data_IF_032173949536
#
_entry.id   IF_032173949536
#
_cell.length_a   1.000
_cell.length_b   1.000
_cell.length_c   1.000
_cell.angle_alpha   90.00
_cell.angle_beta   90.00
_cell.angle_gamma   90.00
#
_symmetry.space_group_name_H-M   'P 1'
#
loop_
_entity.id
_entity.type
_entity.pdbx_description
1 polymer ?
#
# COMPACT_ATOMS: atom_id res chain seq x y z
N UNK A 1 -14.72 20.84 -48.50
CA UNK A 1 -14.91 20.43 -47.20
C UNK A 1 -14.07 20.07 -46.42
N UNK A 2 -13.86 21.49 -45.45
CA UNK A 2 -12.72 20.96 -44.85
C UNK A 2 -13.54 20.03 -43.28
N UNK A 3 -12.93 18.97 -42.99
CA UNK A 3 -13.02 18.53 -42.12
C UNK A 3 -12.50 18.90 -40.79
N UNK A 4 -12.84 19.84 -39.94
CA UNK A 4 -12.95 20.27 -38.69
C UNK A 4 -12.41 19.20 -37.24
N UNK A 5 -10.94 18.67 -37.49
CA UNK A 5 -10.69 18.06 -36.54
C UNK A 5 -10.80 18.64 -35.22
N UNK A 6 -11.95 18.58 -34.52
CA UNK A 6 -12.11 18.70 -32.75
C UNK A 6 -10.98 18.29 -32.28
N UNK A 7 -10.37 18.92 -31.88
CA UNK A 7 -8.86 19.01 -30.88
C UNK A 7 -9.55 17.95 -29.70
N UNK A 8 -9.58 17.15 -29.22
CA UNK A 8 -10.15 16.58 -28.02
C UNK A 8 -9.65 17.07 -26.99
N UNK A 9 -10.70 17.48 -25.65
CA UNK A 9 -10.53 18.22 -24.62
C UNK A 9 -9.93 17.50 -23.95
N UNK A 10 -8.93 17.66 -23.36
CA UNK A 10 -7.56 17.19 -22.72
C UNK A 10 -8.15 16.88 -21.61
N UNK A 11 -9.34 16.83 -20.95
CA UNK A 11 -10.08 16.18 -20.18
C UNK A 11 -10.79 14.56 -20.59
N UNK A 12 -11.27 14.78 -21.96
CA UNK A 12 -11.86 13.76 -22.25
C UNK A 12 -10.61 12.52 -22.68
N UNK A 13 -9.18 13.03 -23.00
CA UNK A 13 -8.02 12.28 -23.48
C UNK A 13 -7.44 11.36 -22.11
N UNK A 14 -7.38 12.58 -20.83
CA UNK A 14 -7.23 11.64 -19.75
C UNK A 14 -8.29 10.61 -19.06
N UNK A 15 -9.22 11.28 -19.55
CA UNK A 15 -10.59 9.81 -19.16
C UNK A 15 -10.39 8.37 -20.33
N UNK A 16 -10.21 8.57 -21.47
CA UNK A 16 -9.92 7.23 -22.16
C UNK A 16 -8.15 6.96 -21.84
N UNK A 17 -7.97 7.47 -20.96
CA UNK A 17 -6.83 6.93 -20.30
C UNK A 17 -7.00 5.93 -19.22
N UNK A 18 -7.85 6.21 -18.31
CA UNK A 18 -8.39 5.41 -17.45
C UNK A 18 -8.97 4.26 -17.62
N UNK A 19 -9.24 2.70 -17.28
CA UNK A 19 -9.55 1.92 -17.93
C UNK A 19 -11.05 1.48 -17.64
N UNK A 20 -11.75 0.85 -18.12
CA UNK A 20 -13.11 0.98 -17.68
C UNK A 20 -13.23 -0.30 -17.79
N UNK A 21 -13.55 -0.79 -16.12
CA UNK A 21 -13.57 -1.79 -15.47
C UNK A 21 -15.18 -1.87 -15.35
N UNK A 22 -16.21 -2.67 -15.28
CA UNK A 22 -17.43 -3.37 -15.13
C UNK A 22 -17.24 -4.58 -14.66
N UNK A 23 -17.45 -4.91 -13.68
CA UNK A 23 -17.68 -6.29 -13.57
C UNK A 23 -19.21 -6.73 -13.59
N UNK A 24 -18.82 -7.76 -14.55
CA UNK A 24 -20.44 -8.00 -15.65
C UNK A 24 -21.21 -8.83 -14.72
N UNK A 25 -20.67 -9.38 -13.87
CA UNK A 25 -22.06 -10.75 -13.22
C UNK A 25 -22.63 -9.75 -11.53
N UNK A 26 -22.05 -8.63 -11.50
CA UNK A 26 -22.43 -8.22 -10.38
C UNK A 26 -22.51 -6.66 -10.49
N UNK A 27 -23.76 -5.82 -9.54
CA UNK A 27 -23.78 -4.13 -9.66
C UNK A 27 -22.71 -4.61 -8.39
N UNK A 28 -21.05 -3.61 -8.36
CA UNK A 28 -20.60 -3.48 -7.46
C UNK A 28 -20.94 -2.03 -6.39
N UNK A 29 -22.03 -1.16 -7.33
CA UNK A 29 -22.32 0.11 -6.25
C UNK A 29 -23.20 -0.34 -5.16
N UNK A 30 -24.24 -1.53 -6.07
CA UNK A 30 -24.77 -1.88 -4.82
C UNK A 30 -24.15 -2.83 -3.30
N UNK A 31 -23.36 -3.62 -3.74
CA UNK A 31 -22.39 -3.90 -3.08
C UNK A 31 -21.83 -2.89 -1.65
N UNK A 32 -21.19 -2.00 -2.68
CA UNK A 32 -20.61 -0.64 -1.34
C UNK A 32 -21.97 -0.47 -0.97
N UNK A 33 -22.85 -0.18 -1.35
CA UNK A 33 -24.14 0.33 -0.59
C UNK A 33 -24.82 -0.22 0.61
N UNK A 34 -23.96 -1.71 0.84
CA UNK A 34 -24.55 -2.82 1.43
C UNK A 34 -25.95 -4.06 1.05
N UNK A 35 -26.00 -3.93 0.07
CA UNK A 35 -27.43 -4.89 -1.01
C UNK A 35 -27.13 -6.27 -0.29
N UNK A 36 -27.51 -6.27 0.44
CA UNK A 36 -26.94 -7.93 0.99
C UNK A 36 -27.46 -9.17 -0.13
N UNK A 37 -28.35 -8.70 -1.00
CA UNK A 37 -28.73 -9.77 -1.72
C UNK A 37 -28.16 -9.74 -3.05
N UNK A 38 -27.25 -8.67 -3.16
CA UNK A 38 -26.26 -8.72 -4.33
C UNK A 38 -24.84 -9.40 -3.83
N UNK A 39 -24.74 -8.77 -2.29
CA UNK A 39 -23.48 -9.37 -1.72
C UNK A 39 -23.66 -11.00 -1.73
N UNK A 40 -24.99 -11.68 -1.39
CA UNK A 40 -24.75 -13.15 -1.63
C UNK A 40 -24.65 -13.76 -2.77
N UNK A 41 -25.14 -13.28 -3.82
CA UNK A 41 -24.64 -13.42 -5.36
C UNK A 41 -23.47 -13.25 -5.43
N UNK A 42 -22.52 -12.38 -5.19
CA UNK A 42 -21.33 -12.25 -5.52
C UNK A 42 -20.20 -12.87 -4.75
N UNK A 43 -20.97 -13.13 -3.67
CA UNK A 43 -20.04 -14.31 -2.71
C UNK A 43 -19.82 -15.85 -3.46
N UNK A 44 -20.92 -16.00 -4.35
CA UNK A 44 -21.29 -17.32 -4.92
C UNK A 44 -20.70 -18.00 -6.44
N UNK A 45 -19.94 -16.49 -6.65
CA UNK A 45 -19.25 -16.46 -7.96
C UNK A 45 -17.45 -16.70 -7.55
N UNK A 46 -17.58 -17.86 -8.34
CA UNK A 46 -16.07 -18.84 -8.22
C UNK A 46 -15.11 -18.52 -9.63
N UNK A 47 -15.78 -18.86 -10.93
CA UNK A 47 -15.60 -18.42 -12.29
C UNK A 47 -14.85 -17.43 -12.78
N UNK A 48 -13.26 -17.14 -12.21
CA UNK A 48 -12.43 -16.14 -12.56
C UNK A 48 -11.06 -16.54 -13.36
N UNK A 49 -11.44 -16.22 -14.58
CA UNK A 49 -10.30 -16.92 -15.93
C UNK A 49 -8.85 -16.19 -15.40
N UNK A 50 -8.09 -17.55 -14.69
CA UNK A 50 -6.57 -16.82 -14.19
C UNK A 50 -5.43 -17.16 -14.76
N UNK A 51 -5.20 -15.93 -15.33
CA UNK A 51 -3.68 -15.92 -16.53
C UNK A 51 -3.09 -16.80 -16.23
N UNK A 52 -2.06 -17.95 -16.68
CA UNK A 52 -0.83 -19.14 -15.91
C UNK A 52 0.36 -18.11 -15.74
N UNK A 53 1.35 -17.99 -15.44
CA UNK A 53 2.38 -17.19 -14.65
C UNK A 53 2.82 -17.57 -16.52
N UNK A 54 3.14 -18.26 -17.07
CA UNK A 54 4.05 -18.74 -18.40
C UNK A 54 3.20 -17.69 -19.82
N UNK A 55 1.94 -17.59 -19.38
CA UNK A 55 0.95 -16.69 -20.36
C UNK A 55 1.31 -15.16 -20.13
N UNK A 56 2.01 -14.63 -18.92
CA UNK A 56 2.63 -13.17 -19.03
C UNK A 56 3.47 -12.85 -20.15
N UNK A 57 4.57 -13.89 -20.08
CA UNK A 57 5.35 -13.91 -21.13
C UNK A 57 5.43 -13.64 -22.07
N UNK A 58 4.19 -14.41 -22.79
CA UNK A 58 3.51 -13.87 -24.06
C UNK A 58 2.88 -12.70 -24.44
N UNK A 59 2.19 -12.35 -23.10
CA UNK A 59 1.39 -11.03 -22.73
C UNK A 59 2.08 -9.62 -23.08
N UNK A 60 3.94 -9.63 -22.34
CA UNK A 60 4.46 -8.98 -22.37
C UNK A 60 5.44 -8.96 -23.81
N UNK A 61 5.62 -9.82 -24.49
CA UNK A 61 6.43 -9.65 -25.43
C UNK A 61 5.94 -8.13 -26.83
N UNK A 62 4.82 -7.64 -26.44
CA UNK A 62 4.65 -6.27 -26.97
C UNK A 62 4.34 -5.63 -25.69
N UNK A 63 4.64 -4.74 -25.10
CA UNK A 63 4.76 -3.57 -24.28
C UNK A 63 3.93 -2.87 -24.07
N UNK A 64 4.05 -2.33 -25.85
CA UNK A 64 2.55 -1.42 -25.86
C UNK A 64 1.03 -1.68 -25.83
N UNK A 65 1.23 -2.96 -26.29
CA UNK A 65 -0.21 -3.56 -26.22
C UNK A 65 -0.32 -4.29 -24.65
N UNK A 66 0.51 -4.61 -23.55
CA UNK A 66 0.41 -5.10 -22.73
C UNK A 66 0.21 -4.24 -21.53
N UNK A 67 0.45 -2.81 -21.67
CA UNK A 67 0.55 -1.55 -20.77
C UNK A 67 -1.39 -1.17 -21.21
N UNK A 68 -1.61 -1.25 -22.31
CA UNK A 68 -3.11 -0.98 -22.33
C UNK A 68 -3.45 -2.01 -21.75
N UNK A 69 -3.62 -3.45 -21.34
CA UNK A 69 -4.25 -4.06 -20.45
C UNK A 69 -4.78 -3.19 -18.64
N UNK A 70 -5.45 -2.19 -18.98
CA UNK A 70 -5.71 -1.69 -17.09
C UNK A 70 -4.45 -0.59 -16.37
N UNK A 71 -3.08 -0.69 -17.21
CA UNK A 71 -2.66 0.69 -16.53
C UNK A 71 -2.20 2.31 -16.46
N UNK A 72 -2.89 2.93 -15.78
CA UNK A 72 -2.21 4.36 -16.28
C UNK A 72 -0.71 5.11 -16.47
N UNK A 73 -0.93 5.08 -17.78
CA UNK A 73 0.60 5.62 -18.18
C UNK A 73 0.83 7.12 -18.22
N UNK A 74 -0.03 7.68 -18.08
CA UNK A 74 0.44 9.03 -17.92
C UNK A 74 -0.03 9.88 -16.65
N UNK A 75 0.62 11.04 -15.65
CA UNK A 75 0.03 11.37 -14.81
C UNK A 75 -1.32 11.96 -15.23
N UNK A 76 -2.47 11.83 -14.14
CA UNK A 76 -3.73 12.23 -14.12
C UNK A 76 -3.62 13.86 -13.98
N UNK A 77 -2.87 14.64 -13.29
CA UNK A 77 -2.53 16.14 -12.54
C UNK A 77 -1.65 16.22 -12.34
N UNK A 78 -1.39 17.87 -12.05
CA UNK A 78 0.03 18.42 -12.00
C UNK A 78 0.58 17.60 -10.28
N UNK A 79 -0.16 17.75 -9.71
CA UNK A 79 0.08 17.24 -8.20
C UNK A 79 0.45 16.01 -7.99
N UNK A 80 -0.08 15.18 -8.77
CA UNK A 80 0.86 13.76 -8.73
C UNK A 80 1.79 13.98 -9.40
N UNK A 81 1.96 14.35 -10.31
CA UNK A 81 3.12 14.33 -11.44
C UNK A 81 4.48 15.11 -10.88
N UNK A 82 4.05 16.39 -9.40
CA UNK A 82 5.39 17.03 -8.65
C UNK A 82 5.45 15.82 -7.85
N UNK A 83 4.86 14.75 -7.27
CA UNK A 83 5.03 14.14 -5.66
C UNK A 83 5.05 12.54 -6.22
N UNK A 84 6.16 12.30 -6.60
CA UNK A 84 6.49 11.51 -6.70
C UNK A 84 6.52 10.22 -5.60
N UNK A 85 6.00 8.90 -5.56
CA UNK A 85 5.75 7.85 -4.66
C UNK A 85 7.01 6.68 -4.90
N UNK A 86 7.65 6.18 -3.64
CA UNK A 86 8.24 4.99 -4.02
C UNK A 86 7.51 4.05 -3.32
N UNK A 87 7.39 2.81 -3.99
CA UNK A 87 7.08 1.71 -3.29
C UNK A 87 8.19 0.84 -3.16
N UNK A 88 8.03 0.19 -2.55
CA UNK A 88 8.52 -1.25 -1.86
C UNK A 88 7.42 -2.22 -1.64
N UNK A 89 7.40 -3.56 -3.04
CA UNK A 89 6.56 -4.62 -2.62
C UNK A 89 7.43 -6.02 -3.02
N UNK A 90 6.55 -6.68 -1.55
CA UNK A 90 7.07 -8.12 -2.04
C UNK A 90 6.20 -9.08 -1.79
N UNK A 91 6.73 -10.37 -2.59
CA UNK A 91 5.89 -10.78 -2.80
C UNK A 91 6.44 -12.49 -3.62
N UNK A 92 5.64 -13.71 -3.12
CA UNK A 92 5.98 -15.18 -3.20
C UNK A 92 5.84 -15.74 -4.16
N UNK A 93 4.09 -15.41 -4.55
CA UNK A 93 3.26 -16.83 -5.37
C UNK A 93 2.75 -16.09 -6.87
N UNK A 94 1.32 -15.38 -6.04
CA UNK A 94 0.09 -14.61 -6.75
C UNK A 94 0.52 -13.62 -8.08
N UNK A 95 1.41 -14.11 -8.93
CA UNK A 95 1.64 -12.89 -9.95
C UNK A 95 -0.07 -12.09 -10.44
N UNK A 96 -1.16 -13.11 -10.54
CA UNK A 96 -2.25 -12.37 -11.14
C UNK A 96 -2.67 -11.24 -9.78
N UNK A 97 -2.89 -11.96 -8.63
CA UNK A 97 -3.08 -10.83 -7.67
C UNK A 97 -1.84 -9.23 -7.57
N UNK A 98 -0.96 -9.64 -7.78
CA UNK A 98 0.27 -8.47 -7.93
C UNK A 98 0.26 -7.81 -9.34
N UNK A 99 -0.30 -8.41 -10.16
CA UNK A 99 -0.53 -7.33 -11.43
C UNK A 99 -1.62 -6.86 -11.32
N UNK A 100 -2.30 -7.23 -10.56
CA UNK A 100 -3.80 -6.60 -10.56
C UNK A 100 -3.52 -5.34 -9.25
N UNK A 101 -2.76 -5.41 -8.54
CA UNK A 101 -2.53 -4.48 -7.32
C UNK A 101 -1.49 -3.42 -8.13
N UNK A 102 -0.60 -3.67 -9.34
CA UNK A 102 0.25 -2.71 -10.10
C UNK A 102 -0.93 -2.09 -10.79
N UNK A 103 -1.87 -2.33 -11.21
CA UNK A 103 -2.42 -1.72 -12.42
C UNK A 103 -3.23 -0.32 -11.58
N UNK A 104 -3.70 -1.18 -10.29
CA UNK A 104 -4.61 0.17 -9.53
C UNK A 104 -3.20 1.42 -9.06
N UNK A 105 -2.16 0.97 -8.47
CA UNK A 105 -1.58 2.04 -7.89
C UNK A 105 -0.28 2.87 -8.86
N UNK A 106 0.08 1.45 -10.41
CA UNK A 106 0.72 2.05 -10.89
C UNK A 106 0.56 3.99 -11.54
N UNK A 107 1.79 4.47 -11.61
CA UNK A 107 1.48 5.89 -11.99
C UNK A 107 2.82 5.93 -12.72
N UNK A 108 3.85 6.70 -13.39
CA UNK A 108 4.62 6.62 -14.52
C UNK A 108 5.73 7.49 -14.03
N UNK A 109 4.92 8.26 -13.17
CA UNK A 109 6.00 9.36 -11.87
C UNK A 109 6.74 8.11 -10.48
N UNK A 110 6.22 7.37 -10.32
CA UNK A 110 6.21 6.64 -8.99
C UNK A 110 7.36 5.95 -9.35
N UNK A 111 8.14 5.12 -8.16
CA UNK A 111 9.14 4.00 -8.45
C UNK A 111 8.36 3.18 -8.01
N UNK A 112 9.07 1.76 -8.18
CA UNK A 112 8.28 0.37 -7.62
C UNK A 112 9.52 -0.53 -8.04
N UNK A 113 9.74 -0.77 -6.58
CA UNK A 113 10.58 -1.93 -6.28
C UNK A 113 9.74 -3.07 -5.81
N UNK A 114 10.11 -4.61 -6.50
CA UNK A 114 9.33 -5.06 -6.40
C UNK A 114 10.30 -7.01 -5.82
N UNK A 115 10.50 -6.87 -4.49
CA UNK A 115 11.33 -8.47 -4.07
C UNK A 115 10.26 -9.40 -4.21
N UNK A 116 11.46 -10.27 -5.04
CA UNK A 116 10.31 -11.47 -4.95
C UNK A 116 11.50 -12.49 -4.04
N UNK A 117 10.69 -13.39 -3.85
CA UNK A 117 10.95 -14.29 -2.76
C UNK A 117 11.71 -15.62 -3.17
N UNK A 118 13.16 -15.83 -2.74
CA UNK A 118 13.76 -16.99 -3.73
C UNK A 118 13.53 -18.18 -3.64
N UNK A 119 12.63 -17.95 -2.66
CA UNK A 119 11.94 -19.68 -2.75
C UNK A 119 10.38 -19.61 -3.98
N UNK A 120 10.08 -18.65 -4.47
CA UNK A 120 9.02 -18.69 -5.14
C UNK A 120 9.60 -19.53 -6.07
N UNK A 121 8.64 -20.27 -6.98
CA UNK A 121 8.38 -20.92 -7.98
C UNK A 121 8.88 -20.03 -9.39
N UNK A 122 10.37 -20.78 -10.28
CA UNK A 122 10.88 -20.30 -11.36
C UNK A 122 9.91 -19.32 -12.31
N UNK A 123 8.86 -20.00 -12.46
CA UNK A 123 7.72 -19.39 -13.11
C UNK A 123 7.16 -18.15 -12.47
N UNK A 124 7.31 -17.81 -11.45
CA UNK A 124 6.73 -16.65 -10.65
C UNK A 124 7.85 -15.64 -11.04
N UNK A 125 8.98 -15.44 -11.04
CA UNK A 125 10.03 -15.12 -11.16
C UNK A 125 10.38 -14.60 -12.95
N UNK A 126 10.21 -15.28 -13.82
CA UNK A 126 9.93 -15.37 -15.20
C UNK A 126 8.69 -14.13 -15.35
N UNK A 127 7.94 -14.23 -14.84
CA UNK A 127 6.46 -13.56 -14.96
C UNK A 127 6.94 -12.01 -14.20
N UNK A 128 7.30 -12.05 -13.41
CA UNK A 128 7.81 -10.73 -12.59
C UNK A 128 8.92 -9.90 -13.36
N UNK A 129 9.65 -10.59 -13.49
CA UNK A 129 10.64 -9.97 -14.94
C UNK A 129 9.90 -9.52 -15.72
N UNK A 130 9.41 -10.40 -16.81
CA UNK A 130 8.47 -9.87 -18.20
C UNK A 130 7.58 -9.14 -17.73
N UNK A 131 6.50 -8.80 -16.77
CA UNK A 131 6.10 -7.54 -16.45
C UNK A 131 6.70 -6.27 -16.36
N UNK A 132 7.82 -6.49 -15.49
CA UNK A 132 8.26 -5.22 -15.07
C UNK A 132 9.44 -4.80 -16.18
N UNK A 133 9.74 -5.43 -17.50
CA UNK A 133 10.73 -5.29 -19.02
C UNK A 133 9.63 -4.52 -19.34
N UNK A 134 8.61 -4.11 -19.05
CA UNK A 134 7.45 -3.14 -19.67
C UNK A 134 7.61 -2.05 -19.08
N UNK A 135 7.99 -1.65 -18.10
CA UNK A 135 7.67 -0.41 -17.54
C UNK A 135 9.49 -0.02 -16.71
N UNK A 136 9.88 0.86 -17.48
CA UNK A 136 11.25 1.98 -17.11
C UNK A 136 11.40 2.39 -15.59
N UNK A 137 10.08 2.12 -14.78
CA UNK A 137 10.17 2.79 -13.45
C UNK A 137 9.67 1.45 -12.16
N UNK A 138 9.82 0.33 -12.87
CA UNK A 138 9.47 -1.21 -12.27
C UNK A 138 10.96 -1.89 -12.13
N UNK A 139 11.50 -2.01 -10.86
CA UNK A 139 12.84 -2.85 -10.61
C UNK A 139 12.14 -4.22 -10.34
N UNK A 140 12.54 -4.79 -10.51
CA UNK A 140 12.60 -6.77 -9.84
C UNK A 140 14.54 -6.86 -8.67
N UNK A 141 14.37 -7.37 -7.91
CA UNK A 141 14.86 -7.83 -7.15
C UNK A 141 14.68 -9.19 -6.53
N UNK A 142 16.00 -10.05 -6.05
CA UNK A 142 15.59 -11.31 -5.38
C UNK A 142 15.60 -11.44 -4.32
N UNK A 143 14.78 -11.68 -3.62
CA UNK A 143 15.18 -11.37 -1.54
C UNK A 143 14.94 -13.14 -0.96
N UNK A 144 15.71 -13.72 -0.27
CA UNK A 144 15.23 -14.66 0.70
C UNK A 144 14.70 -14.43 1.75
N UNK A 145 13.41 -14.15 1.31
CA UNK A 145 12.12 -13.57 2.38
C UNK A 145 11.79 -14.91 3.86
N UNK A 146 12.39 -14.83 5.11
CA UNK A 146 12.15 -15.75 5.70
C UNK A 146 10.16 -15.19 6.79
N UNK A 147 9.97 -16.19 6.99
CA UNK A 147 8.21 -15.71 7.63
C UNK A 147 8.94 -14.91 9.15
N UNK A 148 8.18 -14.00 9.52
CA UNK A 148 8.75 -13.17 10.65
C UNK A 148 9.35 -11.80 10.01
N UNK A 149 9.12 -11.50 8.69
CA UNK A 149 10.12 -10.47 8.13
C UNK A 149 9.23 -9.64 7.29
N UNK A 150 9.45 -8.57 6.82
CA UNK A 150 8.80 -7.36 6.48
C UNK A 150 7.81 -7.38 4.90
N UNK A 151 6.54 -6.82 5.29
CA UNK A 151 6.08 -6.84 4.43
C UNK A 151 4.67 -7.56 3.59
N UNK A 152 3.36 -6.70 3.46
CA UNK A 152 2.21 -7.26 2.63
C UNK A 152 1.52 -5.83 2.56
N UNK A 153 1.19 -5.56 1.11
CA UNK A 153 0.38 -4.78 0.80
C UNK A 153 -0.56 -4.26 -0.24
N UNK A 154 -1.80 -4.21 0.00
CA UNK A 154 -3.02 -3.94 -1.00
C UNK A 154 -3.47 -3.07 -0.50
N UNK A 155 -4.41 -2.18 -2.03
CA UNK A 155 -4.12 -0.50 -1.98
C UNK A 155 -5.97 -0.40 -2.02
N UNK A 156 -6.14 0.80 -1.36
CA UNK A 156 -8.12 1.13 -1.64
C UNK A 156 -7.96 2.12 -2.08
N UNK A 157 -6.80 3.37 -1.80
CA UNK A 157 -7.14 4.44 -2.53
C UNK A 157 -6.94 4.98 -3.75
N UNK A 158 -6.96 5.79 -4.35
CA UNK A 158 -6.53 6.54 -5.62
C UNK A 158 -5.16 6.94 -5.27
N UNK A 159 -4.06 7.01 -6.25
CA UNK A 159 -2.88 8.06 -6.43
C UNK A 159 -2.99 9.46 -5.93
N UNK A 160 -4.06 9.68 -6.66
CA UNK A 160 -4.09 11.51 -6.12
C UNK A 160 -4.68 11.64 -4.73
N UNK A 161 -5.49 10.58 -4.06
CA UNK A 161 -5.61 10.26 -2.56
C UNK A 161 -4.63 10.01 -2.10
N UNK A 162 -3.62 9.02 -2.20
CA UNK A 162 -2.38 9.09 -1.57
C UNK A 162 -1.44 10.49 -1.67
N UNK A 163 -1.25 11.17 -2.64
CA UNK A 163 -0.48 12.20 -2.34
C UNK A 163 -1.09 13.36 -2.05
N UNK A 164 -2.40 13.64 -2.15
CA UNK A 164 -2.77 14.69 -0.88
C UNK A 164 -2.99 14.15 0.21
N UNK A 165 -2.70 12.71 0.84
CA UNK A 165 -2.55 12.28 2.28
C UNK A 165 -0.87 12.38 2.95
N UNK A 166 0.17 12.07 1.57
CA UNK A 166 0.93 12.68 2.09
C UNK A 166 1.79 13.42 2.23
N UNK A 167 0.94 14.56 1.36
CA UNK A 167 1.47 15.52 1.81
C UNK A 167 0.69 16.24 2.68
N UNK A 168 -0.06 16.38 3.49
CA UNK A 168 -0.79 16.24 4.33
C UNK A 168 0.18 15.84 5.85
N UNK A 169 1.27 15.28 5.86
CA UNK A 169 2.02 14.56 6.94
C UNK A 169 3.11 15.48 6.70
N UNK A 170 3.18 16.52 6.11
CA UNK A 170 4.23 17.49 6.10
C UNK A 170 5.77 17.14 6.65
N UNK A 171 6.01 16.04 5.75
CA UNK A 171 7.70 15.75 6.30
C UNK A 171 8.00 14.82 7.36
N UNK A 172 6.69 14.43 7.69
CA UNK A 172 6.48 13.30 8.84
C UNK A 172 6.52 11.50 8.49
N UNK A 173 6.88 10.14 9.28
CA UNK A 173 6.69 9.74 8.69
C UNK A 173 5.87 8.94 9.37
N UNK A 174 4.77 8.18 8.97
CA UNK A 174 3.63 7.29 9.02
C UNK A 174 3.91 5.90 9.40
N UNK A 175 4.43 5.83 10.72
CA UNK A 175 4.40 4.34 11.67
C UNK A 175 3.89 4.66 12.92
N UNK A 176 3.38 3.03 13.26
CA UNK A 176 3.04 2.81 14.20
C UNK A 176 3.81 2.09 15.77
N UNK A 177 3.43 2.92 16.73
CA UNK A 177 4.19 3.01 17.93
C UNK A 177 3.58 2.33 19.29
N UNK A 178 4.37 1.28 19.52
CA UNK A 178 3.55 0.68 21.08
C UNK A 178 4.91 0.38 21.86
N UNK A 179 4.85 1.20 23.17
CA UNK A 179 5.98 0.71 23.78
C UNK A 179 5.49 -0.34 25.38
N UNK A 180 3.93 -0.54 25.65
CA UNK A 180 3.55 -1.00 26.84
C UNK A 180 3.35 -1.89 26.41
N UNK A 181 3.33 -2.83 25.04
CA UNK A 181 2.98 -4.04 24.08
C UNK A 181 4.26 -4.07 23.75
N UNK A 182 5.19 -4.06 23.81
CA UNK A 182 6.47 -3.96 22.66
C UNK A 182 6.83 -5.72 22.78
N UNK A 183 6.34 -6.82 23.45
CA UNK A 183 7.13 -8.18 23.66
C UNK A 183 8.08 -8.05 24.02
N UNK A 184 8.49 -8.08 25.63
CA UNK A 184 9.97 -7.87 25.68
C UNK A 184 10.30 -9.10 25.88
N UNK A 185 10.27 -10.12 25.44
CA UNK A 185 10.62 -11.20 24.85
C UNK A 185 11.59 -11.77 23.71
N UNK A 186 10.96 -10.97 22.49
CA UNK A 186 11.77 -10.81 21.62
C UNK A 186 13.29 -10.46 21.64
N UNK A 187 13.81 -9.65 22.82
CA UNK A 187 15.20 -8.93 22.36
C UNK A 187 15.66 -8.99 23.97
N UNK A 188 15.16 -9.34 25.23
CA UNK A 188 15.52 -9.33 26.58
C UNK A 188 16.76 -10.31 27.05
N UNK A 189 17.04 -11.17 26.27
CA UNK A 189 18.34 -11.43 26.07
C UNK A 189 19.64 -11.52 25.50
N UNK A 190 19.65 -9.71 25.21
CA UNK A 190 20.65 -9.01 24.71
C UNK A 190 21.18 -7.91 25.15
N UNK A 191 22.24 -7.33 25.33
CA UNK A 191 22.45 -6.08 26.50
C UNK A 191 21.44 -5.07 25.48
N UNK A 192 21.26 -4.25 26.28
CA UNK A 192 20.97 -2.49 25.96
C UNK A 192 20.81 -1.99 24.58
N UNK A 193 20.25 -2.01 24.10
CA UNK A 193 20.56 -1.36 22.35
C UNK A 193 21.39 -0.36 22.24
N UNK A 194 22.25 -0.58 21.00
CA UNK A 194 23.28 0.61 21.33
C UNK A 194 22.78 2.60 20.98
N UNK A 195 23.50 3.13 21.15
CA UNK A 195 23.26 4.25 21.21
C UNK A 195 21.66 5.26 21.46
N UNK A 196 21.46 4.52 22.63
CA UNK A 196 20.29 5.33 23.45
C UNK A 196 18.67 5.18 22.57
N UNK A 197 18.50 4.09 21.55
CA UNK A 197 17.38 3.82 20.90
C UNK A 197 16.15 3.58 21.96
N UNK A 198 15.33 3.90 21.24
CA UNK A 198 13.71 3.84 22.18
C UNK A 198 13.35 2.57 21.61
N UNK A 199 13.24 1.22 22.18
CA UNK A 199 12.60 0.00 21.61
C UNK A 199 10.94 0.52 21.88
N UNK A 200 10.79 0.45 20.53
CA UNK A 200 8.96 0.48 19.89
C UNK A 200 8.86 -0.92 19.19
N UNK A 201 7.55 -1.74 19.14
CA UNK A 201 6.68 -2.26 18.58
C UNK A 201 5.93 -1.20 17.48
N UNK A 202 6.17 -1.73 16.52
CA UNK A 202 4.97 -1.30 15.91
C UNK A 202 4.53 -2.60 14.77
N UNK A 203 3.52 -2.35 13.08
CA UNK A 203 3.31 -2.57 12.21
C UNK A 203 4.56 -2.57 10.93
N UNK A 204 4.62 -3.52 9.98
CA UNK A 204 5.81 -3.94 9.12
C UNK A 204 4.97 -2.76 7.56
N UNK A 205 3.80 -2.07 8.00
CA UNK A 205 3.35 -1.92 7.16
C UNK A 205 3.48 0.13 7.71
N UNK A 206 4.13 0.96 6.68
CA UNK A 206 4.47 2.14 7.19
C UNK A 206 5.19 2.88 5.58
N UNK A 207 4.81 4.37 5.87
CA UNK A 207 5.02 5.42 5.03
C UNK A 207 6.14 6.43 5.49
N UNK A 208 7.64 6.46 4.82
CA UNK A 208 8.81 7.15 5.73
C UNK A 208 9.08 7.91 4.29
N UNK A 209 9.71 9.56 5.21
CA UNK A 209 10.41 9.99 3.88
C UNK A 209 11.37 9.57 3.13
N UNK A 210 11.86 10.36 2.64
CA UNK A 210 13.21 10.22 1.50
C UNK A 210 14.42 9.98 2.44
N UNK A 211 14.21 11.39 3.38
CA UNK A 211 15.25 12.05 4.43
C UNK A 211 15.47 10.66 5.34
N UNK A 212 14.38 10.32 5.52
CA UNK A 212 14.61 9.06 6.80
C UNK A 212 15.15 8.31 6.14
N UNK A 213 14.73 7.47 4.72
CA UNK A 213 15.34 6.56 4.00
C UNK A 213 17.08 6.79 4.21
N UNK A 214 17.30 8.02 3.45
CA UNK A 214 18.81 8.21 3.88
C UNK A 214 19.68 7.99 5.34
N UNK A 215 18.71 8.48 6.00
CA UNK A 215 19.29 8.05 7.58
C UNK A 215 19.37 6.96 7.82
N UNK A 216 18.41 5.82 7.73
CA UNK A 216 19.07 4.30 7.56
C UNK A 216 19.62 4.10 6.92
N UNK A 217 19.73 4.29 5.74
CA UNK A 217 21.34 3.64 4.93
C UNK A 217 22.68 4.51 5.03
N UNK A 218 22.66 5.32 5.44
CA UNK A 218 23.98 5.68 6.08
C UNK A 218 24.67 6.49 7.39
N UNK A 219 23.48 6.66 8.11
CA UNK A 219 24.26 7.20 9.49
C UNK A 219 24.29 5.91 10.37
N UNK A 220 25.47 6.50 10.60
CA UNK A 220 26.53 5.13 11.89
C UNK A 220 24.87 4.64 12.94
N UNK A 221 24.84 5.51 13.20
CA UNK A 221 23.56 5.06 14.46
C UNK A 221 22.89 4.34 14.08
N UNK A 222 22.04 4.15 12.90
CA UNK A 222 20.88 3.63 12.71
C UNK A 222 21.47 2.18 11.98
N UNK A 223 23.09 2.26 11.64
CA UNK A 223 23.55 0.87 11.33
C UNK A 223 24.28 0.01 12.35
N UNK A 224 24.60 0.74 13.44
CA UNK A 224 24.93 -0.09 14.41
C UNK A 224 23.30 -0.29 15.43
N UNK A 225 22.34 -0.05 15.38
CA UNK A 225 20.85 -0.30 15.82
C UNK A 225 20.66 -1.49 14.62
N UNK A 226 20.74 -1.76 13.89
CA UNK A 226 20.56 -2.60 12.66
C UNK A 226 21.25 -3.67 13.03
N UNK A 227 22.53 -3.77 13.59
CA UNK A 227 23.16 -5.09 13.84
C UNK A 227 22.86 -5.91 14.78
N UNK A 228 22.51 -4.76 15.94
CA UNK A 228 21.74 -5.43 17.30
C UNK A 228 20.59 -5.91 17.07
N UNK A 229 19.91 -5.31 16.14
CA UNK A 229 18.37 -5.55 15.88
C UNK A 229 18.49 -7.29 15.40
N UNK A 230 18.95 -7.11 14.54
CA UNK A 230 19.05 -8.30 13.19
C UNK A 230 19.20 -10.18 14.59
N UNK A 231 20.13 -9.63 15.59
CA UNK A 231 19.76 -10.69 16.91
C UNK A 231 18.41 -10.93 17.41
N UNK A 232 17.22 -10.21 17.18
CA UNK A 232 16.40 -9.89 17.95
C UNK A 232 15.28 -10.98 17.37
N UNK A 233 14.13 -11.10 17.52
CA UNK A 233 13.03 -11.81 17.11
C UNK A 233 12.00 -10.79 16.20
N UNK A 234 11.67 -10.93 15.12
CA UNK A 234 10.81 -10.39 14.64
C UNK A 234 11.24 -8.74 14.28
N UNK A 235 12.77 -8.61 14.12
CA UNK A 235 13.31 -7.20 13.33
C UNK A 235 12.47 -6.67 12.90
N UNK A 236 11.63 -6.75 11.75
CA UNK A 236 10.82 -5.99 10.96
C UNK A 236 9.55 -5.36 11.79
N UNK A 237 9.38 -5.46 13.07
CA UNK A 237 8.28 -5.42 13.68
C UNK A 237 8.66 -4.35 15.02
N UNK A 238 9.95 -3.54 14.35
CA UNK A 238 10.82 -2.94 15.57
C UNK A 238 11.53 -1.97 15.26
N UNK A 239 12.34 -2.43 14.17
CA UNK A 239 13.89 -1.50 13.54
C UNK A 239 13.41 -0.80 13.37
N UNK A 240 12.73 -0.05 12.39
CA UNK A 240 12.03 0.98 11.64
C UNK A 240 11.26 2.12 12.54
N UNK A 241 10.28 1.30 13.89
CA UNK A 241 9.78 2.08 14.41
C UNK A 241 10.34 2.81 15.63
N UNK A 242 11.56 1.75 16.60
CA UNK A 242 12.41 2.49 16.72
C UNK A 242 13.01 3.26 16.76
N UNK A 243 13.81 3.34 15.69
CA UNK A 243 14.27 5.13 14.52
C UNK A 243 12.92 5.68 14.83
N UNK A 244 12.11 5.94 14.26
CA UNK A 244 11.27 6.43 13.89
C UNK A 244 10.49 6.97 15.08
N UNK A 245 10.65 6.64 16.66
CA UNK A 245 10.44 7.21 17.72
C UNK A 245 11.37 7.26 18.44
N UNK A 246 12.45 7.80 18.00
CA UNK A 246 13.29 8.26 18.86
C UNK A 246 14.15 9.43 18.63
N UNK A 247 13.60 10.42 18.94
CA UNK A 247 13.51 11.90 18.53
C UNK A 247 15.05 12.45 19.22
N UNK A 248 15.24 11.96 20.34
CA UNK A 248 16.80 12.14 20.86
C UNK A 248 17.91 12.08 19.99
N UNK A 249 17.71 11.27 18.44
CA UNK A 249 18.63 10.72 17.53
C UNK A 249 18.72 11.77 16.30
N UNK A 250 17.80 12.58 16.19
CA UNK A 250 17.49 13.74 15.03
C UNK A 250 16.84 12.66 14.34
N UNK A 251 16.32 11.90 14.44
CA UNK A 251 15.93 11.59 12.61
C UNK A 251 14.60 12.04 12.27
N UNK A 252 15.21 11.91 11.11
CA UNK A 252 14.20 13.05 10.02
C UNK A 252 12.59 12.29 9.96
N UNK A 253 11.87 13.29 10.72
CA UNK A 253 10.62 12.97 10.30
C UNK A 253 10.30 12.17 11.86
N UNK A 254 11.14 11.98 12.79
CA UNK A 254 10.54 10.80 13.47
C UNK A 254 9.60 11.65 14.80
N UNK A 255 8.72 11.01 15.04
CA UNK A 255 7.40 11.51 16.57
C UNK A 255 8.39 11.68 17.01
N UNK A 256 7.84 12.96 17.83
CA UNK A 256 8.35 13.52 19.02
C UNK A 256 7.47 13.41 20.26
N UNK A 257 6.19 12.84 20.09
CA UNK A 257 5.46 12.44 21.51
C UNK A 257 5.40 11.22 21.57
N UNK A 258 4.54 10.49 22.57
CA UNK A 258 4.48 9.29 23.15
C UNK A 258 4.02 7.93 22.06
N UNK A 259 4.70 7.41 22.02
CA UNK A 259 4.68 6.10 21.00
C UNK A 259 3.64 5.03 21.64
N UNK A 260 2.13 5.50 22.12
CA UNK A 260 1.25 4.65 22.21
C UNK A 260 0.17 4.74 21.18
N UNK A 261 0.13 3.69 20.23
CA UNK A 261 -1.12 4.27 19.35
C UNK A 261 -2.29 3.07 19.60
N UNK A 262 -3.41 4.07 19.27
CA UNK A 262 -4.95 2.98 19.37
C UNK A 262 -5.59 3.92 20.65
N UNK A 263 -6.42 3.35 21.07
CA UNK A 263 -7.79 4.33 22.03
C UNK A 263 -7.32 5.51 22.84
N UNK A 264 -6.13 5.45 22.96
CA UNK A 264 -5.47 6.38 23.78
C UNK A 264 -4.19 6.69 23.10
N UNK A 265 -3.98 7.07 22.01
CA UNK A 265 -2.32 6.94 21.22
C UNK A 265 -2.50 7.86 19.60
N UNK A 266 -1.42 7.45 18.94
CA UNK A 266 -1.22 7.78 17.92
C UNK A 266 -2.00 7.06 16.81
N UNK A 267 -2.75 7.59 16.19
CA UNK A 267 -3.64 7.19 14.99
C UNK A 267 -2.62 6.29 13.71
N UNK A 268 -2.54 4.81 13.24
CA UNK A 268 -1.98 4.34 12.13
C UNK A 268 -2.50 4.32 11.16
N UNK A 269 -2.35 5.49 10.07
CA UNK A 269 -3.45 5.51 8.70
C UNK A 269 -2.73 4.63 7.46
N UNK A 270 -1.74 3.46 7.75
CA UNK A 270 -1.04 2.62 6.80
C UNK A 270 -2.13 1.53 6.59
N UNK A 271 -1.98 1.32 7.06
CA UNK A 271 -2.82 -0.36 6.82
C UNK A 271 -4.07 -0.58 7.88
N UNK A 272 -5.71 -1.01 6.90
CA UNK A 272 -6.37 -1.22 8.16
C UNK A 272 -6.44 -2.23 7.94
N UNK A 273 -6.67 -3.34 9.59
CA UNK A 273 -6.28 -5.12 9.21
C UNK A 273 -7.65 -5.21 10.42
N UNK A 274 -8.23 -6.36 10.05
CA UNK A 274 -9.41 -6.88 10.91
C UNK A 274 -8.55 -8.22 11.73
N UNK A 275 -8.86 -7.92 12.78
CA UNK A 275 -8.48 -9.28 14.34
C UNK A 275 -9.24 -9.98 14.59
N UNK A 276 -9.26 -11.55 14.74
CA UNK A 276 -10.26 -11.79 15.15
C UNK A 276 -10.52 -12.11 16.86
N UNK A 277 -9.39 -11.60 17.75
CA UNK A 277 -9.21 -11.10 19.12
C UNK A 277 -10.25 -9.43 18.89
N UNK A 278 -10.62 -8.54 18.06
CA UNK A 278 -10.69 -7.57 18.32
C UNK A 278 -12.51 -7.53 18.98
N UNK A 279 -12.83 -6.47 19.68
CA UNK A 279 -13.67 -6.08 20.63
C UNK A 279 -15.24 -6.84 19.89
N UNK A 280 -15.11 -6.30 18.99
CA UNK A 280 -16.18 -5.82 18.27
C UNK A 280 -15.71 -6.36 16.67
N UNK A 281 -15.36 -7.62 16.63
CA UNK A 281 -14.53 -8.09 15.28
C UNK A 281 -16.04 -7.89 14.17
N UNK A 282 -15.92 -7.47 12.86
CA UNK A 282 -16.40 -7.17 11.90
C UNK A 282 -16.55 -8.21 10.72
N UNK A 283 -15.43 -8.99 11.19
CA UNK A 283 -15.51 -9.69 9.12
C UNK A 283 -16.31 -10.35 8.93
N UNK A 284 -16.54 -10.29 7.75
CA UNK A 284 -17.55 -11.10 6.95
C UNK A 284 -17.11 -11.60 5.84
N UNK A 285 -15.89 -11.90 5.57
CA UNK A 285 -15.12 -12.97 4.83
C UNK A 285 -14.43 -14.19 5.45
N UNK A 286 -13.02 -14.70 6.01
CA UNK A 286 -12.77 -15.67 6.76
C UNK A 286 -11.50 -15.01 7.80
N UNK A 287 -10.83 -16.06 8.52
CA UNK A 287 -9.91 -15.54 9.39
C UNK A 287 -9.14 -17.00 8.70
N UNK A 288 -7.75 -16.42 8.30
CA UNK A 288 -6.59 -16.95 8.31
C UNK A 288 -5.25 -16.48 9.25
N UNK A 289 -4.94 -17.45 10.21
CA UNK A 289 -3.85 -16.65 11.49
C UNK A 289 -4.17 -15.61 12.07
N UNK A 290 -5.75 -15.58 12.55
CA UNK A 290 -6.46 -14.48 13.16
C UNK A 290 -6.36 -13.17 12.48
N UNK A 291 -6.29 -13.29 11.16
CA UNK A 291 -6.35 -11.85 10.27
C UNK A 291 -7.16 -12.40 9.11
N UNK A 292 -8.44 -11.19 9.46
CA UNK A 292 -9.34 -11.72 8.09
C UNK A 292 -9.08 -11.52 6.63
N UNK A 293 -9.26 -12.26 5.88
CA UNK A 293 -9.20 -12.55 4.67
C UNK A 293 -10.73 -11.67 3.94
N UNK A 294 -10.54 -10.41 3.60
CA UNK A 294 -11.68 -9.73 3.32
C UNK A 294 -12.41 -10.33 2.40
N UNK A 295 -13.74 -10.27 2.10
CA UNK A 295 -14.57 -11.12 0.96
C UNK A 295 -15.44 -9.88 0.23
N UNK A 296 -16.62 -10.11 -0.09
CA UNK A 296 -17.77 -9.29 -0.40
C UNK A 296 -18.44 -8.76 0.78
N UNK A 297 -18.80 -9.05 1.71
CA UNK A 297 -19.36 -8.77 2.79
C UNK A 297 -18.84 -7.94 3.02
N UNK A 298 -17.37 -7.43 3.20
CA UNK A 298 -16.79 -6.82 4.26
C UNK A 298 -16.51 -4.91 3.47
N UNK A 299 -17.02 -5.16 1.75
CA UNK A 299 -16.70 -4.35 1.23
C UNK A 299 -17.75 -2.95 1.69
N UNK A 300 -18.76 -3.00 1.81
CA UNK A 300 -19.71 -2.04 2.41
C UNK A 300 -18.87 -0.78 3.54
N UNK A 301 -17.89 -1.86 4.58
CA UNK A 301 -17.21 -1.09 5.60
C UNK A 301 -16.00 -0.24 5.17
N UNK A 302 -15.39 -0.77 3.93
CA UNK A 302 -14.57 0.00 3.44
C UNK A 302 -13.88 1.37 2.83
N UNK A 303 -15.32 2.02 2.58
CA UNK A 303 -15.48 3.59 2.08
C UNK A 303 -15.18 4.71 3.44
N UNK A 304 -15.55 3.63 4.82
CA UNK A 304 -15.45 4.03 6.14
C UNK A 304 -14.22 4.63 6.60
N UNK A 305 -13.00 3.46 6.20
CA UNK A 305 -11.81 3.58 6.37
C UNK A 305 -10.69 4.45 6.04
N UNK A 306 -10.56 5.67 7.07
CA UNK A 306 -8.96 6.77 6.62
C UNK A 306 -7.74 5.58 6.28
N UNK A 307 -7.56 4.62 5.78
CA UNK A 307 -6.79 3.64 5.96
C UNK A 307 -6.02 3.83 4.48
N UNK A 308 -4.66 4.13 3.58
CA UNK A 308 -4.24 4.33 2.85
C UNK A 308 -4.77 2.71 2.27
N UNK A 309 -4.26 1.58 2.63
CA UNK A 309 -4.09 0.14 2.38
C UNK A 309 -5.36 -0.56 3.83
N UNK A 310 -5.37 -1.85 2.97
CA UNK A 310 -6.07 -2.77 3.73
C UNK A 310 -5.22 -4.24 3.58
N UNK A 311 -5.71 -4.94 4.57
CA UNK A 311 -5.25 -6.28 4.32
C UNK A 311 -5.99 -7.44 5.03
N UNK A 312 -6.19 -8.16 4.78
CA UNK A 312 -5.56 -9.08 3.35
C UNK A 312 -7.10 -9.25 2.40
N UNK A 313 -6.59 -9.77 1.45
CA UNK A 313 -7.33 -10.02 -0.21
C UNK A 313 -6.78 -11.11 -0.31
N UNK A 314 -7.37 -11.97 -0.79
CA UNK A 314 -6.60 -13.49 -1.33
C UNK A 314 -7.45 -13.68 -2.67
N UNK A 315 -6.87 -13.65 -3.84
CA UNK A 315 -7.63 -13.91 -5.57
C UNK A 315 -8.29 -15.35 -5.55
N UNK A 316 -7.98 -16.44 -4.81
CA UNK A 316 -8.48 -17.29 -4.07
C UNK A 316 -9.72 -17.59 -3.70
N UNK A 317 -9.96 -16.89 -3.13
CA UNK A 317 -11.03 -16.18 -2.14
C UNK A 317 -11.77 -15.25 -2.63
N UNK A 318 -13.35 -15.68 -3.07
CA UNK A 318 -14.15 -14.58 -3.00
C UNK A 318 -13.76 -13.44 -4.37
N UNK A 319 -13.26 -13.73 -5.72
CA UNK A 319 -12.48 -12.68 -6.26
C UNK A 319 -12.96 -11.60 -6.40
N UNK A 320 -14.50 -11.82 -6.69
CA UNK A 320 -15.11 -10.76 -7.34
C UNK A 320 -15.05 -9.38 -6.28
N UNK A 321 -14.45 -9.28 -5.03
CA UNK A 321 -14.36 -8.33 -3.83
C UNK A 321 -13.42 -7.48 -4.44
N UNK A 322 -12.09 -8.22 -4.87
CA UNK A 322 -11.16 -7.52 -5.41
C UNK A 322 -11.96 -6.47 -6.72
N UNK A 323 -12.17 -7.93 -7.07
CA UNK A 323 -12.75 -6.79 -8.38
C UNK A 323 -13.69 -5.55 -8.66
N UNK A 324 -14.70 -5.60 -7.33
CA UNK A 324 -15.14 -4.39 -6.93
C UNK A 324 -14.45 -3.34 -6.85
N UNK A 325 -13.33 -3.84 -5.67
CA UNK A 325 -12.84 -2.61 -5.30
C UNK A 325 -11.65 -2.07 -6.74
N UNK A 326 -11.41 -2.94 -7.76
CA UNK A 326 -10.68 -2.36 -8.74
C UNK A 326 -11.52 -1.29 -9.73
N UNK A 327 -13.10 -1.97 -9.91
CA UNK A 327 -14.11 -1.00 -10.58
C UNK A 327 -13.89 0.48 -9.58
N UNK A 328 -13.73 0.04 -8.31
CA UNK A 328 -13.98 1.60 -8.01
C UNK A 328 -13.22 2.31 -7.53
N UNK A 329 -12.14 1.91 -7.35
CA UNK A 329 -10.80 2.46 -7.67
C UNK A 329 -10.55 3.36 -9.13
N UNK A 330 -11.33 2.72 -9.96
CA UNK A 330 -10.63 3.54 -11.64
C UNK A 330 -11.95 4.36 -11.60
N UNK A 331 -13.06 3.98 -11.22
CA UNK A 331 -14.56 5.16 -11.00
C UNK A 331 -13.88 6.40 -10.20
N UNK A 332 -13.39 6.25 -9.09
CA UNK A 332 -12.93 7.14 -8.15
C UNK A 332 -12.18 8.10 -8.87
N UNK A 333 -11.04 7.61 -9.70
CA UNK A 333 -9.43 7.86 -10.54
C UNK A 333 -10.44 9.36 -11.50
N UNK A 334 -11.13 8.65 -12.38
CA UNK A 334 -12.33 9.56 -13.43
C UNK A 334 -12.78 10.75 -12.71
N UNK A 335 -13.12 10.26 -11.46
CA UNK A 335 -13.89 11.30 -10.51
C UNK A 335 -12.84 12.14 -10.66
N UNK A 336 -11.48 11.83 -9.80
CA UNK A 336 -10.60 12.70 -9.53
C UNK A 336 -10.47 13.61 -10.69
N UNK A 337 -10.23 13.06 -11.52
CA UNK A 337 -9.98 13.72 -13.16
C UNK A 337 -11.11 15.13 -13.35
N UNK A 338 -12.88 14.42 -13.23
CA UNK A 338 -13.30 15.75 -13.42
C UNK A 338 -13.23 16.53 -12.25
N UNK A 339 -12.68 16.53 -11.11
CA UNK A 339 -12.81 17.37 -10.35
C UNK A 339 -13.58 17.05 -9.12
N UNK A 340 -14.20 15.99 -9.38
CA UNK A 340 -15.43 15.76 -8.14
C UNK A 340 -15.20 14.48 -6.82
N UNK A 341 -13.70 14.26 -7.33
CA UNK A 341 -13.17 13.52 -6.22
C UNK A 341 -12.37 14.29 -4.60
N UNK A 342 -12.75 15.75 -4.76
CA UNK A 342 -12.20 16.45 -3.60
C UNK A 342 -12.26 16.57 -2.37
N UNK A 343 -13.82 16.11 -1.91
CA UNK A 343 -14.26 15.38 -0.78
C UNK A 343 -14.36 14.60 -0.03
N UNK A 344 -14.13 13.17 -1.15
CA UNK A 344 -14.26 11.88 -0.18
C UNK A 344 -13.20 11.27 0.19
N UNK A 345 -12.28 12.58 1.16
CA UNK A 345 -10.98 11.94 1.94
C UNK A 345 -11.26 13.43 2.91
N UNK A 346 -11.41 13.54 4.21
CA UNK A 346 -11.28 14.36 5.52
C UNK A 346 -10.51 14.61 5.34
N UNK A 347 -9.21 15.71 4.35
CA UNK A 347 -8.44 16.26 4.69
C UNK A 347 -7.73 16.93 6.44
N UNK A 348 -8.78 17.23 6.63
CA UNK A 348 -8.71 17.49 8.24
C UNK A 348 -8.44 16.95 9.10
N UNK A 349 -8.89 15.76 8.92
CA UNK A 349 -8.19 14.19 10.13
C UNK A 349 -6.52 14.27 9.32
N UNK A 350 -6.05 14.04 8.81
CA UNK A 350 -4.65 13.67 7.81
C UNK A 350 -3.82 15.13 8.54
N UNK A 351 -3.98 16.48 8.76
CA UNK A 351 -3.32 17.47 8.84
C UNK A 351 -3.50 17.58 10.43
N UNK A 352 -4.34 16.91 11.38
CA UNK A 352 -4.69 16.94 12.60
C UNK A 352 -3.76 16.07 13.18
N UNK A 353 -3.17 14.84 12.25
CA UNK A 353 -2.87 14.01 13.38
C UNK A 353 -1.64 14.08 13.71
N UNK A 354 -1.33 13.50 15.10
CA UNK A 354 -0.51 13.43 16.19
C UNK A 354 1.18 13.74 15.25
N UNK A 355 1.22 12.31 14.50
CA UNK A 355 2.86 12.92 13.92
C UNK A 355 3.09 13.83 12.99
N UNK A 356 1.87 14.36 12.87
CA UNK A 356 2.02 15.56 11.90
C UNK A 356 2.58 17.05 12.34
N UNK A 357 1.95 16.79 13.91
CA UNK A 357 1.90 18.02 14.74
C UNK A 357 3.65 17.81 15.58
N UNK A 358 3.32 16.75 15.63
CA UNK A 358 4.84 16.72 16.71
C UNK A 358 6.14 15.36 15.67
N UNK A 359 6.82 16.18 15.26
CA UNK A 359 8.17 15.30 14.60
C UNK A 359 9.32 16.05 14.17
N UNK A 360 10.57 15.49 14.16
CA UNK A 360 11.40 16.28 13.93
C UNK A 360 11.75 16.56 12.27
N UNK A 361 11.42 17.51 11.94
CA UNK A 361 11.13 18.52 11.01
C UNK A 361 12.92 18.51 10.49
N UNK A 362 13.13 18.10 9.13
CA UNK A 362 14.12 17.95 8.39
C UNK A 362 14.64 18.77 7.65
N UNK A 363 15.47 19.87 8.26
CA UNK A 363 16.12 20.29 7.24
C UNK A 363 16.64 19.55 6.11
N UNK A 364 16.35 20.24 5.18
CA UNK A 364 16.37 19.50 3.99
C UNK A 364 17.36 20.68 3.47
N UNK A 365 18.39 20.62 2.97
CA UNK A 365 19.16 21.64 2.54
C UNK A 365 18.74 20.68 0.87
N UNK A 366 18.48 21.45 0.13
CA UNK A 366 18.01 20.97 -2.09
C UNK A 366 19.47 20.15 -2.67
#
# INVERSE_FOLDING_TARGET
>A
MRVSLKEANPTEELLRMVPELKVKQVDCAEIFAGNERMIKIAANIRNVTRISNMEYLKLTKNCSVYRKRGYITIPINAEEAQFPIAYIIQIYKDVVQIERLLKAIYRPQNWYCINVDLSSEESVHLAMISIASCFNNIIINNVDVKWAHFSQIEADLTNFDIVRILKALNGSNAMMGVTKRRNLNRWNFLPPPPVNVTLVKGGCHFAVTRSFVAYVLNDYRALLFKNWTSLTKFPDEHYFQSLSHSPQLNVPGAYTGWPESGENGYEQIMRHVVWATSVNSSCRGKYVRAVCVFGVGDLPAMDKNYHLFVNKFYYDYQPTAMSCVEERHYNWTKEDILGLGKDRINMTFYHQLPNVKYHVISKMEF
#
